data_IF_501881220969
#
_entry.id   IF_501881220969
#
_cell.length_a   1.000
_cell.length_b   1.000
_cell.length_c   1.000
_cell.angle_alpha   90.00
_cell.angle_beta   90.00
_cell.angle_gamma   90.00
#
_symmetry.space_group_name_H-M   'P 1'
#
loop_
_entity.id
_entity.type
_entity.pdbx_description
1 polymer ?
#
# COMPACT_ATOMS: atom_id res chain seq x y z
N UNK A 1 34.37 17.66 51.01
CA UNK A 1 32.76 17.32 50.60
C UNK A 1 32.93 17.73 49.02
N UNK A 2 32.77 16.31 48.60
CA UNK A 2 32.60 16.32 47.12
C UNK A 2 31.57 15.64 47.15
N UNK A 3 30.87 16.66 45.85
CA UNK A 3 29.34 15.32 45.06
C UNK A 3 29.75 15.32 43.90
N UNK A 4 29.18 14.26 43.71
CA UNK A 4 29.64 13.82 42.36
C UNK A 4 28.13 13.13 41.60
N UNK A 5 28.02 13.84 40.94
CA UNK A 5 26.83 13.68 40.24
C UNK A 5 26.58 12.83 38.95
N UNK A 6 26.62 11.57 38.76
CA UNK A 6 26.71 10.92 37.94
C UNK A 6 24.54 10.86 37.38
N UNK A 7 25.06 11.26 36.11
CA UNK A 7 24.05 11.39 35.11
C UNK A 7 23.39 9.71 34.81
N UNK A 8 22.32 9.54 34.51
CA UNK A 8 21.33 8.70 34.10
C UNK A 8 20.31 8.95 32.82
N UNK A 9 21.11 9.41 31.72
CA UNK A 9 20.31 9.79 30.49
C UNK A 9 19.73 8.59 29.99
N UNK A 10 18.62 7.64 29.93
CA UNK A 10 17.99 6.59 29.53
C UNK A 10 17.40 7.70 27.96
N UNK A 11 18.02 7.51 26.77
CA UNK A 11 17.91 7.62 25.91
C UNK A 11 16.88 6.09 25.29
N UNK A 12 15.67 6.79 25.19
CA UNK A 12 14.78 5.83 24.53
C UNK A 12 14.95 5.91 23.20
N UNK A 13 15.88 4.59 22.40
CA UNK A 13 15.85 4.71 20.85
C UNK A 13 14.38 4.91 20.25
N UNK A 14 14.10 6.13 19.84
CA UNK A 14 12.72 6.01 18.67
C UNK A 14 13.69 5.87 17.60
N UNK A 15 13.13 4.66 17.34
CA UNK A 15 13.27 4.07 16.06
C UNK A 15 12.50 4.98 14.94
N UNK A 16 12.91 5.79 14.31
CA UNK A 16 12.20 6.52 13.46
C UNK A 16 12.47 5.93 12.07
N UNK A 17 10.85 5.14 11.71
CA UNK A 17 10.67 4.25 10.61
C UNK A 17 11.10 5.21 9.39
N UNK A 18 12.24 4.98 8.92
CA UNK A 18 12.91 5.19 7.90
C UNK A 18 12.47 4.28 6.47
N UNK A 19 11.28 4.27 6.23
CA UNK A 19 10.81 3.82 5.12
C UNK A 19 11.24 4.21 3.90
N UNK A 20 12.31 3.62 3.28
CA UNK A 20 11.88 3.77 2.03
C UNK A 20 11.07 3.63 1.18
N UNK A 21 10.87 4.91 0.08
CA UNK A 21 9.95 4.66 -0.77
C UNK A 21 9.89 3.35 -1.67
N UNK A 22 8.61 2.50 -1.94
CA UNK A 22 8.28 1.70 -2.53
C UNK A 22 9.27 1.75 -4.09
N UNK A 23 9.55 1.18 -4.84
CA UNK A 23 9.38 1.04 -5.95
C UNK A 23 8.52 0.16 -6.65
N UNK A 24 7.94 0.62 -7.66
CA UNK A 24 6.62 0.35 -7.95
C UNK A 24 6.65 -0.85 -9.36
N UNK A 25 7.81 -1.05 -9.80
CA UNK A 25 8.01 -1.99 -10.81
C UNK A 25 8.30 -3.19 -10.35
N UNK A 26 9.22 -3.09 -9.07
CA UNK A 26 9.63 -4.27 -7.50
C UNK A 26 7.70 -4.62 -7.35
N UNK A 27 7.26 -3.92 -6.79
CA UNK A 27 6.16 -4.09 -6.04
C UNK A 27 5.23 -4.62 -7.13
N UNK A 28 5.30 -4.60 -8.43
CA UNK A 28 4.35 -5.19 -9.41
C UNK A 28 4.55 -6.72 -9.37
N UNK A 29 6.08 -6.92 -9.86
CA UNK A 29 7.26 -8.16 -9.56
C UNK A 29 6.47 -8.94 -8.58
N UNK A 30 6.67 -8.48 -6.91
CA UNK A 30 6.51 -9.08 -6.03
C UNK A 30 4.90 -9.71 -5.92
N UNK A 31 3.80 -8.90 -5.91
CA UNK A 31 2.43 -8.99 -6.01
C UNK A 31 1.98 -10.31 -7.00
N UNK A 32 3.01 -9.60 -8.30
CA UNK A 32 2.62 -11.27 -9.08
C UNK A 32 3.53 -12.49 -9.14
N UNK A 33 4.49 -12.41 -8.05
CA UNK A 33 4.93 -13.68 -7.68
C UNK A 33 4.42 -14.49 -6.45
N UNK A 34 3.55 -13.66 -5.88
CA UNK A 34 2.87 -14.20 -4.88
C UNK A 34 1.51 -15.27 -4.75
N UNK A 35 1.81 -16.15 -4.21
CA UNK A 35 0.15 -17.09 -4.85
C UNK A 35 -1.03 -16.44 -4.21
N UNK A 36 -1.15 -15.32 -3.55
CA UNK A 36 -2.31 -14.68 -3.86
C UNK A 36 -2.74 -13.80 -5.43
N UNK A 37 -4.14 -13.96 -5.50
CA UNK A 37 -4.07 -13.21 -7.06
C UNK A 37 -4.63 -11.60 -6.54
N UNK A 38 -3.51 -10.87 -7.15
CA UNK A 38 -4.04 -9.43 -7.06
C UNK A 38 -4.70 -9.03 -8.30
N UNK A 39 -5.42 -7.61 -8.33
CA UNK A 39 -6.12 -7.33 -9.73
C UNK A 39 -5.46 -5.33 -9.14
N UNK A 40 -5.09 -4.54 -10.06
CA UNK A 40 -4.83 -3.87 -10.06
C UNK A 40 -6.27 -2.38 -10.28
N UNK A 41 -6.60 -1.71 -9.36
CA UNK A 41 -7.48 -0.88 -9.84
C UNK A 41 -6.99 0.66 -9.87
N UNK A 42 -7.86 1.51 -10.34
CA UNK A 42 -7.74 2.81 -10.58
C UNK A 42 -8.57 3.79 -10.00
N UNK A 43 -8.83 4.61 -8.59
CA UNK A 43 -9.90 5.15 -7.65
C UNK A 43 -9.78 5.40 -6.86
N UNK A 44 -11.24 5.71 -5.96
CA UNK A 44 -10.93 6.05 -4.19
C UNK A 44 -11.62 5.33 -3.74
N UNK A 45 -10.76 5.39 -2.49
CA UNK A 45 -11.51 4.27 -1.46
C UNK A 45 -11.95 5.25 -0.52
N UNK A 46 -13.46 4.80 0.00
CA UNK A 46 -14.03 5.33 0.97
C UNK A 46 -14.58 4.58 2.36
N UNK A 47 -13.74 4.91 3.60
CA UNK A 47 -14.39 3.79 4.09
C UNK A 47 -15.60 3.82 4.62
N UNK A 48 -16.44 2.90 5.36
CA UNK A 48 -17.83 2.82 5.43
C UNK A 48 -17.81 2.81 6.84
N UNK A 49 -16.94 1.96 7.50
CA UNK A 49 -16.72 1.70 8.86
C UNK A 49 -15.56 2.46 9.86
N UNK A 50 -16.34 2.49 11.13
CA UNK A 50 -14.76 2.95 11.74
C UNK A 50 -13.74 1.97 12.22
N UNK A 51 -12.64 2.63 11.76
CA UNK A 51 -11.24 1.42 12.39
C UNK A 51 -11.21 1.33 13.63
N UNK A 52 -10.94 -0.19 13.95
CA UNK A 52 -11.12 -0.91 15.08
C UNK A 52 -9.84 -0.19 15.83
N UNK A 53 -10.17 -0.34 17.13
CA UNK A 53 -8.44 0.17 18.32
C UNK A 53 -7.58 -1.15 17.71
N UNK A 54 -6.31 -0.45 17.57
CA UNK A 54 -5.03 -1.48 18.01
C UNK A 54 -4.95 -2.64 18.73
N UNK A 55 -4.57 -3.76 18.65
CA UNK A 55 -4.31 -4.94 19.50
C UNK A 55 -3.22 -5.79 18.59
N UNK A 56 -2.33 -6.19 19.76
CA UNK A 56 -0.66 -6.14 19.38
C UNK A 56 -1.36 -7.59 18.11
N UNK A 57 -0.26 -7.62 17.16
CA UNK A 57 -0.22 -8.71 16.16
C UNK A 57 -0.85 -8.91 15.84
N UNK A 58 -2.28 -8.35 15.45
CA UNK A 58 -3.50 -8.40 14.87
C UNK A 58 -3.85 -7.22 14.01
N UNK A 59 -4.06 -7.45 12.34
CA UNK A 59 -4.28 -6.32 11.53
C UNK A 59 -5.60 -6.15 11.81
N UNK A 60 -6.19 -4.77 11.81
CA UNK A 60 -6.96 -3.73 11.60
C UNK A 60 -7.47 -3.92 10.68
N UNK A 61 -9.04 -4.53 10.47
CA UNK A 61 -10.10 -4.81 9.42
C UNK A 61 -10.94 -3.85 9.27
N UNK A 62 -11.52 -2.52 8.44
CA UNK A 62 -12.44 -2.00 7.98
C UNK A 62 -13.14 -2.07 6.68
N UNK A 63 -14.56 -1.93 6.60
CA UNK A 63 -15.10 -1.98 5.49
C UNK A 63 -15.23 -0.52 4.87
N UNK A 64 -14.55 -0.88 3.31
CA UNK A 64 -14.88 0.04 2.83
C UNK A 64 -15.53 0.08 1.41
N UNK A 65 -15.99 1.19 0.43
CA UNK A 65 -15.82 1.31 -0.88
C UNK A 65 -15.33 1.89 -1.63
N UNK A 66 -15.07 0.65 -2.62
CA UNK A 66 -14.11 1.20 -3.61
C UNK A 66 -14.64 1.87 -4.88
N UNK A 67 -14.59 2.79 -5.76
CA UNK A 67 -15.47 3.74 -6.54
C UNK A 67 -14.21 4.33 -7.81
N UNK A 68 -14.17 3.71 -8.66
CA UNK A 68 -13.15 3.47 -9.79
C UNK A 68 -12.68 2.33 -11.10
N UNK A 69 -11.88 2.27 -11.66
CA UNK A 69 -11.67 1.36 -12.80
C UNK A 69 -10.75 0.02 -12.51
N UNK A 70 -11.22 -1.12 -13.17
CA UNK A 70 -9.81 -1.96 -12.79
C UNK A 70 -9.24 -1.92 -14.57
N UNK A 71 -7.69 -2.16 -13.51
CA UNK A 71 -6.57 -2.52 -15.06
C UNK A 71 -6.42 -4.13 -15.48
N UNK A 72 -6.63 -4.12 -16.92
CA UNK A 72 -6.62 -5.55 -17.70
C UNK A 72 -5.69 -5.27 -19.02
N UNK A 73 -5.49 -6.13 -19.68
CA UNK A 73 -4.39 -6.32 -20.65
C UNK A 73 -5.02 -5.21 -22.01
N UNK A 74 -5.92 -5.01 -21.96
CA UNK A 74 -6.57 -3.89 -23.38
C UNK A 74 -6.71 -2.31 -22.04
N UNK A 75 -6.12 -2.23 -21.35
CA UNK A 75 -6.13 -0.60 -20.64
C UNK A 75 -7.16 -1.14 -18.97
N UNK A 76 -8.08 0.03 -18.68
CA UNK A 76 -9.19 0.24 -17.74
C UNK A 76 -10.39 -0.10 -18.34
N UNK A 77 -10.98 -0.90 -17.41
CA UNK A 77 -12.26 -1.36 -18.07
C UNK A 77 -13.34 -0.25 -17.51
N UNK A 78 -14.83 -0.52 -17.52
CA UNK A 78 -16.14 0.64 -17.03
C UNK A 78 -15.58 1.13 -15.62
N UNK A 79 -16.21 1.97 -15.45
CA UNK A 79 -16.08 2.69 -14.04
C UNK A 79 -17.18 1.29 -13.44
N UNK A 80 -16.80 1.42 -11.94
CA UNK A 80 -17.66 0.54 -10.92
C UNK A 80 -17.59 0.68 -9.56
N UNK A 81 -18.39 0.20 -8.86
CA UNK A 81 -18.54 0.25 -7.13
C UNK A 81 -18.29 -1.08 -6.50
N UNK A 82 -17.30 -1.42 -5.73
CA UNK A 82 -17.20 -2.32 -4.96
C UNK A 82 -17.34 -2.13 -3.49
N UNK A 83 -17.59 -2.90 -2.89
CA UNK A 83 -17.58 -3.02 -1.22
C UNK A 83 -15.82 -3.92 -1.26
N UNK A 84 -15.41 -3.52 -0.09
CA UNK A 84 -13.52 -3.67 0.16
C UNK A 84 -13.12 -3.86 1.09
N UNK A 85 -12.43 -4.56 2.07
CA UNK A 85 -11.92 -4.70 2.80
C UNK A 85 -10.51 -3.65 2.73
N UNK A 86 -10.07 -2.92 3.90
CA UNK A 86 -8.84 -2.41 3.88
C UNK A 86 -8.31 -3.45 5.38
N UNK A 87 -7.28 -3.55 5.07
CA UNK A 87 -6.79 -4.63 5.87
C UNK A 87 -5.07 -3.92 6.77
N UNK A 88 -5.15 -3.22 7.20
CA UNK A 88 -4.13 -2.09 8.00
C UNK A 88 -2.83 -3.40 9.29
N UNK A 89 -2.01 -3.13 8.88
CA UNK A 89 -0.83 -3.72 9.20
C UNK A 89 -0.45 -2.91 9.91
N UNK A 90 0.32 -3.21 11.37
CA UNK A 90 1.04 -2.50 11.92
C UNK A 90 2.46 -2.76 12.79
N UNK A 91 3.41 -2.25 12.93
CA UNK A 91 5.20 -2.39 13.44
C UNK A 91 4.59 -1.71 15.01
N UNK A 92 4.20 -2.30 16.16
CA UNK A 92 4.07 -1.88 17.21
C UNK A 92 2.71 -0.85 16.97
N UNK A 93 2.82 0.40 17.58
CA UNK A 93 1.93 1.34 17.23
C UNK A 93 1.78 1.95 16.04
N UNK A 94 3.00 1.90 15.29
CA UNK A 94 2.93 2.44 13.88
C UNK A 94 1.99 1.24 12.78
N UNK A 95 0.85 2.00 12.20
CA UNK A 95 0.04 1.33 11.03
C UNK A 95 0.27 2.09 10.17
N UNK A 96 0.07 0.96 8.99
CA UNK A 96 -0.27 2.27 7.72
C UNK A 96 -1.63 2.75 7.61
N UNK A 97 -1.66 3.26 6.62
CA UNK A 97 -3.01 4.36 6.50
C UNK A 97 -3.64 4.88 4.51
N UNK A 98 -4.45 4.79 4.78
CA UNK A 98 -4.85 5.61 3.65
C UNK A 98 -4.38 7.19 3.55
N UNK A 99 -4.42 7.82 2.01
CA UNK A 99 -3.92 9.29 2.23
C UNK A 99 -4.69 9.79 2.76
N UNK A 100 -3.95 11.36 3.08
CA UNK A 100 -5.08 12.14 4.24
C UNK A 100 -6.48 12.46 3.37
N UNK A 101 -6.30 12.82 2.07
CA UNK A 101 -7.30 13.22 1.36
C UNK A 101 -8.23 12.15 0.33
N UNK A 102 -9.57 12.27 1.49
CA UNK A 102 -10.13 10.92 0.60
C UNK A 102 -11.26 10.78 -0.28
N UNK A 103 -10.48 11.91 -1.27
CA UNK A 103 -11.12 12.03 -2.67
C UNK A 103 -9.85 11.90 -3.90
N UNK A 104 -8.90 11.89 -3.29
CA UNK A 104 -7.92 11.49 -4.23
C UNK A 104 -7.47 9.80 -4.48
N UNK A 105 -7.65 10.04 -6.08
CA UNK A 105 -7.38 9.12 -6.30
C UNK A 105 -6.31 8.04 -6.62
N UNK A 106 -6.25 7.05 -6.33
CA UNK A 106 -4.71 6.40 -5.95
C UNK A 106 -5.03 4.47 -6.97
N UNK A 107 -3.96 4.44 -7.63
CA UNK A 107 -3.60 3.19 -8.10
C UNK A 107 -3.10 2.35 -6.90
N UNK A 108 -4.32 0.76 -6.91
CA UNK A 108 -4.08 0.08 -5.89
C UNK A 108 -4.02 -1.58 -6.54
N UNK A 109 -3.12 -2.27 -5.12
CA UNK A 109 -3.21 -3.64 -5.70
C UNK A 109 -4.28 -4.30 -4.95
N UNK A 110 -5.12 -4.72 -5.34
CA UNK A 110 -6.04 -5.17 -4.23
C UNK A 110 -5.96 -6.48 -4.33
N UNK A 111 -6.23 -7.42 -3.17
CA UNK A 111 -6.31 -8.92 -3.23
C UNK A 111 -6.95 -9.02 -3.27
N UNK A 112 -7.29 -10.19 -3.55
CA UNK A 112 -8.88 -11.23 -4.26
C UNK A 112 -9.12 -12.19 -3.02
N UNK A 113 -9.92 -12.44 -2.29
CA UNK A 113 -10.43 -13.31 -1.11
C UNK A 113 -11.55 -13.58 -2.10
N UNK A 114 -11.81 -15.11 -0.70
CA UNK A 114 -13.18 -15.26 -1.24
C UNK A 114 -13.90 -14.57 -0.99
N UNK A 115 -14.32 -13.32 0.61
CA UNK A 115 -15.36 -12.80 0.95
C UNK A 115 -15.09 -11.41 0.12
N UNK A 116 -13.97 -10.97 -0.69
CA UNK A 116 -14.24 -10.01 -1.48
C UNK A 116 -12.87 -9.31 -1.61
N UNK A 117 -12.43 -8.08 -2.53
CA UNK A 117 -11.21 -7.56 -2.25
C UNK A 117 -10.69 -7.05 -1.12
N UNK A 118 -9.38 -6.73 -0.86
CA UNK A 118 -8.81 -6.40 0.18
C UNK A 118 -7.29 -5.61 -0.04
N UNK A 119 -7.33 -4.18 0.56
CA UNK A 119 -6.35 -3.56 0.47
C UNK A 119 -5.23 -3.63 2.11
N UNK A 120 -4.42 -4.27 1.45
CA UNK A 120 -3.29 -4.32 2.28
C UNK A 120 -2.98 -3.18 2.53
N UNK A 121 -2.56 -2.55 3.86
CA UNK A 121 -2.30 -1.19 4.60
C UNK A 121 -0.72 -1.68 5.12
N UNK A 122 0.53 -1.74 4.46
CA UNK A 122 1.60 -2.07 5.43
C UNK A 122 2.00 -0.65 6.39
N UNK A 123 2.63 -1.11 7.30
CA UNK A 123 3.24 -0.33 8.78
C UNK A 123 4.47 0.63 7.70
N UNK A 124 5.23 -0.38 6.75
CA UNK A 124 5.85 0.37 5.70
C UNK A 124 5.18 0.31 4.22
N UNK A 125 5.16 1.74 3.90
CA UNK A 125 4.49 0.92 2.43
C UNK A 125 5.68 0.18 1.73
N UNK A 126 4.45 -0.90 0.99
CA UNK A 126 4.91 -1.89 0.27
C UNK A 126 4.78 -1.40 -1.74
N UNK A 127 4.05 -0.38 -1.94
CA UNK A 127 3.49 -0.13 -3.03
C UNK A 127 2.53 -0.44 -3.29
N UNK A 128 1.46 -1.32 -2.71
CA UNK A 128 0.31 -1.70 -2.97
C UNK A 128 -0.68 -0.26 -2.89
N UNK A 129 -0.34 0.79 -3.00
CA UNK A 129 -1.16 2.04 -2.89
C UNK A 129 -0.16 2.72 -3.43
N UNK A 130 -0.26 3.72 -4.51
CA UNK A 130 0.59 4.82 -4.87
C UNK A 130 -0.23 5.44 -5.80
N UNK A 131 -0.07 7.25 -6.18
CA UNK A 131 -0.48 8.22 -6.95
C UNK A 131 -0.97 7.69 -8.36
N UNK A 132 -1.63 8.06 -9.26
CA UNK A 132 -2.11 7.97 -10.75
C UNK A 132 -1.12 8.76 -11.78
N UNK A 133 -0.22 8.53 -11.72
CA UNK A 133 0.89 9.03 -12.40
C UNK A 133 0.54 8.69 -13.87
N UNK A 134 1.12 9.54 -14.77
CA UNK A 134 0.67 8.69 -16.68
C UNK A 134 2.10 7.46 -16.28
N UNK A 135 3.00 8.12 -16.18
CA UNK A 135 4.07 7.19 -16.29
C UNK A 135 4.42 6.10 -15.15
N UNK A 136 3.23 6.13 -14.09
CA UNK A 136 3.06 4.55 -13.62
C UNK A 136 2.21 4.08 -13.92
N UNK A 137 1.14 4.71 -14.12
CA UNK A 137 -0.19 3.89 -15.45
C UNK A 137 0.45 3.13 -16.45
N UNK A 138 1.35 3.75 -17.08
CA UNK A 138 1.95 3.26 -18.54
C UNK A 138 2.88 1.84 -18.16
N UNK A 139 3.16 2.12 -16.79
CA UNK A 139 4.28 0.92 -16.52
C UNK A 139 3.67 0.09 -15.80
N UNK A 140 3.15 -0.08 -15.24
CA UNK A 140 1.82 -0.82 -14.79
C UNK A 140 0.95 -1.81 -15.95
N UNK A 141 0.60 -0.83 -16.96
CA UNK A 141 -0.38 -1.56 -18.26
C UNK A 141 0.76 -2.37 -18.61
N UNK A 142 2.26 -1.99 -19.21
CA UNK A 142 3.08 -2.33 -19.93
C UNK A 142 3.58 -3.64 -18.83
N UNK A 143 4.03 -4.00 -17.47
CA UNK A 143 4.24 -4.92 -16.89
C UNK A 143 3.20 -6.35 -16.84
N UNK A 144 1.61 -5.52 -16.70
CA UNK A 144 0.92 -6.39 -16.56
C UNK A 144 0.83 -6.95 -18.26
N UNK A 145 1.07 -6.56 -19.54
CA UNK A 145 0.99 -7.06 -20.22
C UNK A 145 2.03 -8.31 -20.70
N UNK A 146 3.21 -8.22 -20.36
CA UNK A 146 4.34 -8.84 -19.93
C UNK A 146 4.07 -9.98 -19.22
N UNK A 147 3.47 -9.95 -18.43
CA UNK A 147 3.80 -10.64 -16.74
C UNK A 147 4.42 -10.68 -15.95
N UNK A 148 5.55 -9.33 -15.73
CA UNK A 148 6.42 -8.93 -15.13
C UNK A 148 7.08 -7.41 -15.77
N UNK A 149 7.69 -6.71 -14.75
CA UNK A 149 8.17 -5.61 -15.21
C UNK A 149 9.84 -6.14 -15.44
N UNK A 150 10.55 -5.17 -16.61
CA UNK A 150 12.11 -5.80 -17.05
C UNK A 150 13.24 -4.82 -15.92
N UNK A 151 14.24 -5.10 -15.86
CA UNK A 151 15.26 -4.65 -15.39
C UNK A 151 15.64 -2.54 -15.59
N UNK A 152 15.30 -2.64 -17.11
CA UNK A 152 14.96 -1.11 -17.06
C UNK A 152 13.56 -0.49 -16.72
N UNK A 153 12.56 -1.14 -16.40
CA UNK A 153 11.22 -0.78 -15.82
C UNK A 153 11.90 -0.23 -14.06
N UNK A 154 12.43 -0.99 -13.45
CA UNK A 154 13.21 -0.83 -12.15
C UNK A 154 14.15 -0.03 -12.21
N UNK A 155 14.68 -0.02 -12.96
CA UNK A 155 16.56 1.13 -13.32
C UNK A 155 14.88 2.83 -13.15
N UNK A 156 14.01 2.87 -13.95
CA UNK A 156 13.59 3.97 -14.57
C UNK A 156 12.54 4.58 -13.18
N UNK A 157 11.78 3.69 -12.78
CA UNK A 157 11.43 3.81 -11.08
C UNK A 157 12.55 4.17 -9.83
N UNK A 158 13.72 4.04 -10.13
CA UNK A 158 13.97 4.38 -8.96
C UNK A 158 14.84 5.68 -8.89
N UNK A 159 15.03 6.79 -10.33
CA UNK A 159 15.65 7.38 -10.72
C UNK A 159 14.56 8.60 -10.15
N UNK A 160 12.99 8.15 -9.71
CA UNK A 160 11.85 8.99 -9.70
C UNK A 160 11.24 9.59 -8.31
#
# INVERSE_FOLDING_TARGET
MFITIAGLFFGAEVQALSCMRPNLAEAFNRFQASDDTYVIALGKVRPTDKQPPYVEGRPRKMAAELSGRFMGLDGFGAQTSRSMTIQTHCLAHWCGGLPASPDQEQLMFLRRAADGLILDMQACPDGSLTLPTKDRIELLQSCLKQGKCTGSDLQKMETR
#
